data_IF_014693325258
#
_entry.id   IF_014693325258
#
_cell.length_a   1.000
_cell.length_b   1.000
_cell.length_c   1.000
_cell.angle_alpha   90.00
_cell.angle_beta   90.00
_cell.angle_gamma   90.00
#
_symmetry.space_group_name_H-M   'P 1'
#
loop_
_entity.id
_entity.type
_entity.pdbx_description
1 polymer ?
#
# COMPACT_ATOMS: atom_id res chain seq x y z
N UNK A 1 -8.02 24.31 30.39
CA UNK A 1 -6.83 23.06 31.18
C UNK A 1 -7.22 22.04 31.10
N UNK A 2 -6.26 21.16 30.94
CA UNK A 2 -6.43 19.84 31.00
C UNK A 2 -7.13 18.94 32.42
N UNK A 3 -6.71 19.84 33.79
CA UNK A 3 -6.70 19.79 34.60
C UNK A 3 -8.49 19.58 34.75
N UNK A 4 -9.11 21.24 34.39
CA UNK A 4 -10.46 20.64 34.31
C UNK A 4 -11.14 19.98 33.50
N UNK A 5 -10.69 19.13 32.43
CA UNK A 5 -11.24 18.03 31.75
C UNK A 5 -11.13 16.71 32.28
N UNK A 6 -10.08 16.58 32.98
CA UNK A 6 -9.88 15.11 33.69
C UNK A 6 -9.29 14.15 31.96
N UNK A 7 -9.49 14.43 31.12
CA UNK A 7 -8.86 13.77 30.22
C UNK A 7 -8.14 14.15 29.21
N UNK A 8 -7.27 13.51 28.61
CA UNK A 8 -6.66 13.54 27.10
C UNK A 8 -6.62 14.09 25.52
N UNK A 9 -7.78 13.37 25.34
CA UNK A 9 -8.66 13.15 24.34
C UNK A 9 -9.20 15.07 23.79
N UNK A 10 -9.10 14.79 22.62
CA UNK A 10 -9.57 16.33 22.05
C UNK A 10 -11.30 15.54 21.69
N UNK A 11 -12.04 16.98 22.53
CA UNK A 11 -13.36 17.03 22.22
C UNK A 11 -13.58 18.23 21.04
N UNK A 12 -13.78 17.69 20.17
CA UNK A 12 -13.92 18.74 18.86
C UNK A 12 -15.25 19.64 18.80
N UNK A 13 -15.37 20.95 18.88
CA UNK A 13 -16.17 21.75 18.59
C UNK A 13 -17.46 21.65 17.45
N UNK A 14 -18.19 21.66 17.25
CA UNK A 14 -19.01 21.40 16.34
C UNK A 14 -19.31 22.21 15.16
N UNK A 15 -18.83 21.57 14.00
CA UNK A 15 -18.21 21.82 12.50
C UNK A 15 -19.94 21.56 11.47
N UNK A 16 -19.74 22.28 10.59
CA UNK A 16 -20.85 22.33 9.53
C UNK A 16 -20.08 20.89 8.32
N UNK A 17 -18.79 21.39 8.25
CA UNK A 17 -18.18 20.18 7.02
C UNK A 17 -18.55 18.62 7.42
N UNK A 18 -19.21 17.96 7.84
CA UNK A 18 -19.65 16.40 7.48
C UNK A 18 -21.07 16.93 6.65
N UNK A 19 -21.79 17.47 6.92
CA UNK A 19 -23.03 18.23 6.45
C UNK A 19 -23.02 18.38 5.18
N UNK A 20 -21.78 19.86 4.99
CA UNK A 20 -21.39 20.30 3.37
C UNK A 20 -20.96 19.02 2.83
N UNK A 21 -19.98 18.10 2.88
CA UNK A 21 -19.37 16.89 2.35
C UNK A 21 -20.31 16.11 2.20
N UNK A 22 -21.69 15.88 2.68
CA UNK A 22 -22.14 14.99 2.68
C UNK A 22 -23.26 15.31 1.22
N UNK A 23 -23.64 16.66 1.24
CA UNK A 23 -24.38 17.22 0.13
C UNK A 23 -23.33 17.57 -1.27
N UNK A 24 -22.31 17.33 -1.09
CA UNK A 24 -21.07 17.74 -1.73
C UNK A 24 -21.12 16.12 -2.89
N UNK A 25 -21.31 15.01 -1.93
CA UNK A 25 -20.75 13.97 -2.27
C UNK A 25 -22.86 13.33 -3.12
N UNK A 26 -23.62 13.66 -2.44
CA UNK A 26 -25.05 13.84 -3.24
C UNK A 26 -24.98 14.36 -4.20
N UNK A 27 -24.63 15.60 -4.49
CA UNK A 27 -24.75 16.56 -5.64
C UNK A 27 -24.03 15.68 -6.85
N UNK A 28 -22.45 15.02 -6.63
CA UNK A 28 -21.68 14.55 -7.13
C UNK A 28 -22.03 13.59 -7.70
N UNK A 29 -23.02 12.62 -6.92
CA UNK A 29 -23.45 11.41 -7.58
C UNK A 29 -24.38 11.32 -8.29
N UNK A 30 -25.82 12.49 -8.20
CA UNK A 30 -26.88 12.85 -8.80
C UNK A 30 -25.94 13.50 -10.21
N UNK A 31 -25.25 14.27 -10.13
CA UNK A 31 -24.69 15.10 -11.39
C UNK A 31 -24.19 14.05 -11.97
N UNK A 32 -23.43 12.74 -11.31
CA UNK A 32 -23.00 11.89 -12.27
C UNK A 32 -23.73 11.01 -12.97
N UNK A 33 -24.65 10.49 -12.55
CA UNK A 33 -25.68 10.01 -13.26
C UNK A 33 -26.56 10.54 -14.18
N UNK A 34 -26.97 11.98 -14.11
CA UNK A 34 -27.68 12.87 -14.77
C UNK A 34 -26.46 12.53 -16.36
N UNK A 35 -25.01 13.41 -16.19
CA UNK A 35 -23.96 13.33 -16.92
C UNK A 35 -24.08 11.87 -17.67
N UNK A 36 -24.06 10.57 -17.20
CA UNK A 36 -23.82 9.51 -18.11
C UNK A 36 -25.17 9.14 -19.34
N UNK A 37 -26.04 9.62 -18.62
CA UNK A 37 -27.67 9.56 -19.22
C UNK A 37 -27.90 10.75 -19.90
N UNK A 38 -27.13 11.79 -20.35
CA UNK A 38 -27.10 12.88 -20.80
C UNK A 38 -28.07 13.35 -20.64
N UNK A 39 -28.71 13.57 -19.35
CA UNK A 39 -29.61 14.70 -18.90
C UNK A 39 -29.10 16.46 -19.16
N UNK A 40 -30.02 17.16 -19.46
CA UNK A 40 -29.67 18.82 -19.01
C UNK A 40 -29.47 18.91 -17.45
N UNK A 41 -27.84 19.56 -17.76
CA UNK A 41 -27.66 20.34 -16.46
C UNK A 41 -26.51 18.93 -15.85
N UNK A 42 -26.22 17.73 -16.31
CA UNK A 42 -25.55 16.92 -15.73
C UNK A 42 -24.59 17.35 -15.09
N UNK A 43 -23.43 17.69 -16.56
CA UNK A 43 -22.23 17.90 -16.19
C UNK A 43 -22.05 19.40 -15.46
N UNK A 44 -23.10 20.11 -15.09
CA UNK A 44 -22.88 21.44 -14.27
C UNK A 44 -22.58 20.80 -13.05
N UNK A 45 -24.09 20.07 -13.05
CA UNK A 45 -24.38 19.58 -11.34
C UNK A 45 -22.87 18.96 -10.79
N UNK A 46 -22.81 17.96 -11.62
CA UNK A 46 -21.29 16.86 -11.13
C UNK A 46 -19.74 17.74 -10.94
N UNK A 47 -19.75 19.27 -11.88
CA UNK A 47 -18.74 19.61 -11.85
C UNK A 47 -18.89 20.65 -10.78
N UNK A 48 -20.00 21.33 -10.12
CA UNK A 48 -20.91 22.19 -8.72
C UNK A 48 -20.16 21.02 -7.49
N UNK A 49 -20.64 19.66 -7.71
CA UNK A 49 -20.63 18.80 -6.55
C UNK A 49 -19.15 18.37 -6.33
N UNK A 50 -18.25 18.38 -7.54
CA UNK A 50 -16.82 17.84 -7.11
C UNK A 50 -16.09 19.38 -6.61
N UNK A 51 -16.47 20.78 -6.94
CA UNK A 51 -15.70 22.03 -6.61
C UNK A 51 -16.68 21.97 -5.37
N UNK A 52 -17.67 21.65 -4.67
CA UNK A 52 -18.14 21.65 -3.27
C UNK A 52 -17.66 20.59 -2.88
N UNK A 53 -16.83 19.68 -2.92
CA UNK A 53 -16.21 18.35 -2.00
C UNK A 53 -14.86 18.73 -2.05
N UNK A 54 -14.10 19.64 -3.06
CA UNK A 54 -12.99 19.90 -2.98
C UNK A 54 -12.94 20.92 -1.85
N UNK A 55 -13.63 21.71 -1.85
CA UNK A 55 -13.87 23.01 -1.09
C UNK A 55 -13.83 22.63 -0.05
N UNK A 56 -15.05 21.31 0.75
CA UNK A 56 -15.35 21.32 1.72
C UNK A 56 -13.75 20.60 2.47
N UNK A 57 -13.24 19.71 1.75
CA UNK A 57 -11.78 19.26 2.46
C UNK A 57 -10.82 20.12 2.31
N UNK A 58 -10.62 21.20 1.71
CA UNK A 58 -9.50 22.13 1.98
C UNK A 58 -10.39 22.88 3.41
N UNK A 59 -11.46 23.40 3.45
CA UNK A 59 -12.10 24.17 4.92
C UNK A 59 -11.39 22.93 5.75
N UNK A 60 -11.92 21.64 5.50
CA UNK A 60 -11.93 20.76 7.02
C UNK A 60 -10.27 20.51 7.14
N UNK A 61 -9.99 20.58 5.90
CA UNK A 61 -8.08 20.57 6.53
C UNK A 61 -7.73 21.71 6.94
N UNK A 62 -7.99 22.59 7.29
CA UNK A 62 -7.41 24.16 7.49
C UNK A 62 -7.63 24.07 8.87
N UNK A 63 -9.10 23.51 8.98
CA UNK A 63 -9.84 23.39 10.42
C UNK A 63 -8.26 22.69 11.57
N UNK A 64 -8.50 21.46 11.26
CA UNK A 64 -7.66 20.82 11.62
C UNK A 64 -6.15 20.54 12.09
N UNK A 65 -5.66 21.51 10.82
CA UNK A 65 -4.36 22.22 10.72
C UNK A 65 -4.38 23.28 11.92
N UNK A 66 -5.32 24.17 11.95
CA UNK A 66 -5.62 25.38 13.11
C UNK A 66 -5.53 24.81 14.63
N UNK A 67 -6.70 23.90 14.72
CA UNK A 67 -6.45 22.74 16.11
C UNK A 67 -5.79 22.17 16.45
N UNK A 68 -4.65 21.18 15.72
CA UNK A 68 -3.46 20.66 16.10
C UNK A 68 -2.08 21.50 16.35
N UNK A 69 -1.91 22.76 15.49
CA UNK A 69 -0.86 23.51 15.38
C UNK A 69 -1.04 24.79 16.13
N UNK A 70 -2.21 25.69 16.00
CA UNK A 70 -2.45 26.55 16.54
C UNK A 70 -3.24 26.86 18.21
N UNK A 71 -4.01 25.64 18.02
CA UNK A 71 -4.86 25.63 19.83
C UNK A 71 -4.19 24.45 20.27
N UNK A 72 -3.69 23.70 19.54
CA UNK A 72 -2.55 22.78 20.17
C UNK A 72 -3.17 21.42 20.94
N UNK A 73 -4.59 20.78 20.40
CA UNK A 73 -5.36 20.36 20.90
C UNK A 73 -4.76 18.28 21.06
N UNK A 74 -3.45 18.33 19.64
CA UNK A 74 -3.14 17.78 19.64
C UNK A 74 -2.27 16.78 20.35
N UNK A 75 -2.46 16.21 21.72
CA UNK A 75 -1.95 15.55 22.97
C UNK A 75 -1.52 14.49 22.53
N UNK A 76 -0.75 13.58 22.86
CA UNK A 76 0.65 12.45 22.38
C UNK A 76 -1.10 11.18 22.48
N UNK A 77 -2.21 11.39 23.30
CA UNK A 77 -2.84 9.91 23.07
C UNK A 77 -3.70 10.24 21.40
N UNK A 78 -3.99 11.84 21.27
CA UNK A 78 -4.73 12.23 20.51
C UNK A 78 -4.19 11.69 18.54
N UNK A 79 -2.28 11.97 19.23
CA UNK A 79 -1.86 11.74 18.05
C UNK A 79 -1.71 10.14 17.29
N UNK A 80 -1.73 9.45 18.22
CA UNK A 80 -1.89 7.86 17.91
C UNK A 80 -3.31 7.24 17.07
N UNK A 81 -4.39 8.43 17.54
CA UNK A 81 -5.57 8.09 16.65
C UNK A 81 -5.40 8.19 15.25
N UNK A 82 -4.97 9.31 14.70
CA UNK A 82 -4.53 9.71 13.78
C UNK A 82 -3.92 8.49 12.55
N UNK A 83 -2.79 8.49 13.24
CA UNK A 83 -2.06 7.36 13.43
C UNK A 83 -2.70 6.02 12.73
N UNK A 84 -3.33 5.53 13.45
CA UNK A 84 -4.10 4.53 13.36
C UNK A 84 -4.99 4.17 11.89
N UNK A 85 -6.08 5.35 12.33
CA UNK A 85 -6.96 5.87 10.97
C UNK A 85 -6.46 5.99 10.08
N UNK A 86 -4.97 6.58 9.70
CA UNK A 86 -4.33 6.46 8.51
C UNK A 86 -4.10 5.39 7.91
N UNK A 87 -3.49 3.89 8.99
CA UNK A 87 -2.94 2.44 8.57
C UNK A 87 -4.40 2.11 8.15
N UNK A 88 -5.16 1.86 8.75
CA UNK A 88 -6.80 1.66 8.34
C UNK A 88 -7.57 1.64 7.05
N UNK A 89 -6.63 3.10 6.71
CA UNK A 89 -7.43 3.32 5.67
C UNK A 89 -6.17 2.80 4.47
N UNK A 90 -5.27 3.15 4.69
CA UNK A 90 -3.80 2.78 3.48
C UNK A 90 -4.70 0.97 3.57
N UNK A 91 -4.80 0.27 4.74
CA UNK A 91 -5.23 -0.97 4.66
C UNK A 91 -6.37 -1.04 3.50
N UNK A 92 -7.36 -0.41 3.29
CA UNK A 92 -8.78 -0.52 2.44
C UNK A 92 -8.11 -0.35 1.10
N UNK A 93 -7.54 1.14 1.24
CA UNK A 93 -6.76 1.27 0.02
C UNK A 93 -6.30 -0.24 -0.83
N UNK A 94 -5.59 -1.01 -0.29
CA UNK A 94 -4.64 -1.93 -0.42
C UNK A 94 -5.71 -2.98 -1.04
N UNK A 95 -7.07 -3.44 -0.61
CA UNK A 95 -8.37 -3.82 -0.98
C UNK A 95 -8.56 -3.83 -1.95
N UNK A 96 -8.87 -2.48 -1.91
CA UNK A 96 -9.36 -2.01 -3.47
C UNK A 96 -8.30 -2.51 -4.56
N UNK A 97 -7.17 -2.03 -4.58
CA UNK A 97 -6.57 -2.46 -6.07
C UNK A 97 -6.28 -3.56 -5.67
N UNK A 98 -6.53 -5.13 -4.88
CA UNK A 98 -6.18 -6.01 -4.46
C UNK A 98 -7.80 -6.83 -5.54
N UNK A 99 -9.05 -6.23 -5.82
CA UNK A 99 -10.06 -6.45 -6.64
C UNK A 99 -9.59 -6.00 -7.93
N UNK A 100 -8.75 -4.95 -8.12
CA UNK A 100 -8.60 -4.73 -9.27
C UNK A 100 -7.58 -5.94 -9.96
N UNK A 101 -5.96 -6.42 -9.51
CA UNK A 101 -5.15 -7.12 -9.64
C UNK A 101 -5.73 -8.49 -9.53
N UNK A 102 -7.02 -8.96 -9.12
CA UNK A 102 -7.50 -9.93 -8.63
C UNK A 102 -8.73 -10.23 -10.32
N UNK A 103 -9.55 -8.80 -11.02
CA UNK A 103 -9.77 -9.13 -12.40
C UNK A 103 -9.04 -9.51 -12.87
N UNK A 104 -7.74 -9.10 -13.18
CA UNK A 104 -6.89 -8.40 -14.29
C UNK A 104 -5.89 -9.98 -14.79
N UNK A 105 -6.06 -11.02 -13.34
CA UNK A 105 -5.26 -12.13 -12.95
C UNK A 105 -6.19 -13.26 -13.72
N UNK A 106 -7.46 -13.08 -13.33
CA UNK A 106 -8.61 -13.90 -13.59
C UNK A 106 -8.93 -13.82 -15.20
N UNK A 107 -9.17 -12.43 -15.74
CA UNK A 107 -8.88 -12.72 -16.99
C UNK A 107 -7.65 -12.94 -18.16
N UNK A 108 -6.50 -12.83 -17.43
CA UNK A 108 -5.52 -13.34 -18.35
C UNK A 108 -4.78 -14.52 -18.11
N UNK A 109 -4.95 -15.43 -16.55
CA UNK A 109 -4.26 -16.79 -16.51
C UNK A 109 -5.39 -17.86 -17.19
N UNK A 110 -6.27 -17.47 -17.65
CA UNK A 110 -7.76 -18.47 -18.33
C UNK A 110 -8.82 -17.25 -19.80
N UNK A 111 -8.20 -17.04 -20.35
CA UNK A 111 -8.66 -15.91 -21.47
C UNK A 111 -9.54 -17.14 -21.88
N UNK A 112 -10.70 -16.26 -22.11
CA UNK A 112 -11.95 -16.85 -22.81
C UNK A 112 -11.75 -17.04 -24.35
N UNK A 113 -12.70 -18.42 -24.93
CA UNK A 113 -12.77 -18.16 -26.57
C UNK A 113 -12.83 -17.54 -26.98
N UNK A 114 -13.65 -15.94 -26.57
CA UNK A 114 -13.88 -15.07 -27.28
C UNK A 114 -12.77 -14.07 -27.52
N UNK A 115 -11.34 -14.11 -26.83
CA UNK A 115 -10.34 -13.41 -26.85
C UNK A 115 -9.34 -14.25 -27.89
N UNK A 116 -10.00 -15.68 -28.03
CA UNK A 116 -8.81 -16.67 -28.83
C UNK A 116 -8.19 -17.42 -27.81
N UNK A 117 -8.00 -16.85 -26.65
CA UNK A 117 -7.85 -18.08 -26.06
C UNK A 117 -6.49 -17.72 -25.37
N UNK A 118 -5.51 -16.46 -25.44
CA UNK A 118 -4.56 -16.35 -25.26
C UNK A 118 -4.46 -15.36 -24.80
N UNK A 119 -3.14 -14.68 -24.64
CA UNK A 119 -3.03 -13.75 -23.56
C UNK A 119 -1.71 -12.90 -24.32
N UNK A 120 -1.69 -11.53 -24.28
CA UNK A 120 -2.71 -11.14 -24.54
C UNK A 120 -3.35 -10.94 -25.60
N UNK A 121 -4.88 -10.32 -25.95
CA UNK A 121 -5.38 -10.82 -27.07
C UNK A 121 -5.10 -10.65 -28.37
N UNK A 122 -5.41 -10.92 -29.17
CA UNK A 122 -4.84 -11.13 -30.47
C UNK A 122 -5.51 -9.20 -30.93
N UNK A 123 -4.34 -8.54 -32.04
CA UNK A 123 -4.61 -7.64 -32.55
C UNK A 123 -4.21 -6.09 -31.33
N UNK A 124 -4.39 -6.80 -30.05
CA UNK A 124 -3.99 -5.53 -28.84
C UNK A 124 -2.24 -4.91 -29.15
N UNK A 125 -2.28 -3.93 -28.93
CA UNK A 125 -0.90 -3.53 -29.02
C UNK A 125 -0.14 -3.18 -27.57
N UNK A 126 0.95 -4.02 -27.62
CA UNK A 126 1.17 -4.25 -25.85
C UNK A 126 2.41 -2.97 -26.09
N UNK A 127 2.14 -2.28 -24.78
CA UNK A 127 3.50 -1.15 -24.52
C UNK A 127 4.70 -2.04 -23.57
N UNK A 128 5.65 -2.03 -24.56
CA UNK A 128 7.38 -2.37 -24.03
C UNK A 128 7.61 -1.81 -22.62
N UNK A 129 7.55 -2.74 -21.68
CA UNK A 129 7.36 -2.71 -20.32
C UNK A 129 9.03 -2.19 -20.32
N UNK A 130 10.32 -2.27 -21.14
CA UNK A 130 11.24 -1.39 -21.32
C UNK A 130 11.51 -0.48 -21.50
N UNK A 131 10.45 0.57 -22.15
CA UNK A 131 10.82 1.77 -21.99
C UNK A 131 10.18 2.55 -21.15
N UNK A 132 9.12 3.41 -21.15
CA UNK A 132 8.16 4.48 -20.36
C UNK A 132 8.02 3.78 -19.22
N UNK A 133 7.59 3.00 -19.07
CA UNK A 133 6.88 1.71 -17.73
C UNK A 133 8.08 1.69 -16.87
N UNK A 134 9.14 1.51 -17.48
CA UNK A 134 10.76 0.69 -16.36
C UNK A 134 10.79 2.67 -15.92
N UNK A 135 11.30 3.55 -16.98
CA UNK A 135 11.36 4.75 -16.20
C UNK A 135 10.52 4.85 -14.82
N UNK A 136 9.22 4.79 -15.41
CA UNK A 136 8.16 4.98 -14.32
C UNK A 136 8.29 4.06 -13.08
N UNK A 137 9.00 3.25 -13.22
CA UNK A 137 9.21 2.05 -12.46
C UNK A 137 10.53 2.91 -11.47
N UNK A 138 11.41 3.21 -11.85
CA UNK A 138 12.76 4.03 -11.30
C UNK A 138 12.45 4.86 -10.28
N UNK A 139 12.03 5.93 -10.86
CA UNK A 139 11.35 7.31 -10.23
C UNK A 139 10.48 7.22 -9.03
N UNK A 140 9.92 6.22 -8.82
CA UNK A 140 8.82 6.16 -7.45
C UNK A 140 10.03 5.65 -6.81
N UNK A 141 10.82 4.80 -6.58
CA UNK A 141 12.17 4.54 -5.35
C UNK A 141 12.79 5.13 -4.93
N UNK A 142 13.18 6.25 -6.53
CA UNK A 142 13.80 7.21 -5.91
C UNK A 142 13.26 8.62 -5.76
N UNK A 143 11.82 8.84 -5.67
CA UNK A 143 11.19 9.47 -4.48
C UNK A 143 11.10 9.27 -3.30
N UNK A 144 10.79 7.94 -2.88
CA UNK A 144 10.73 7.26 -2.05
C UNK A 144 12.26 7.49 -0.87
N UNK A 145 13.19 7.92 -1.63
CA UNK A 145 14.48 7.49 -0.92
C UNK A 145 14.36 9.15 -0.57
N UNK A 146 14.07 10.42 -1.15
CA UNK A 146 14.25 11.68 -1.32
C UNK A 146 13.46 11.82 0.05
N UNK A 147 11.57 11.52 0.34
CA UNK A 147 10.90 11.35 1.16
C UNK A 147 11.73 10.78 2.51
N UNK A 148 12.63 9.93 2.39
CA UNK A 148 13.16 9.33 3.58
C UNK A 148 13.77 10.32 4.27
N UNK A 149 14.81 11.22 3.24
CA UNK A 149 15.68 12.23 3.54
C UNK A 149 14.97 13.52 4.14
N UNK A 150 13.93 13.73 3.14
CA UNK A 150 13.75 14.91 4.47
C UNK A 150 12.79 14.22 5.68
N UNK A 151 12.86 13.25 5.95
CA UNK A 151 11.98 12.66 7.40
C UNK A 151 13.37 12.82 8.16
N UNK A 152 14.44 12.19 7.77
CA UNK A 152 15.76 12.20 8.48
C UNK A 152 16.31 13.39 8.91
N UNK A 153 15.64 14.29 7.87
CA UNK A 153 15.98 16.20 8.05
C UNK A 153 15.48 16.71 8.98
N UNK A 154 13.70 16.51 8.99
CA UNK A 154 13.03 16.87 10.39
C UNK A 154 13.29 16.34 11.42
N UNK A 155 13.74 15.21 11.86
CA UNK A 155 13.85 14.18 12.90
C UNK A 155 15.68 14.78 12.99
N UNK A 156 16.23 15.16 12.50
CA UNK A 156 17.34 15.81 12.52
C UNK A 156 17.55 17.75 12.81
N UNK A 157 15.96 18.35 12.99
CA UNK A 157 15.82 19.64 12.90
C UNK A 157 16.41 20.52 11.73
N UNK A 158 17.40 19.76 10.91
CA UNK A 158 17.28 20.47 9.27
C UNK A 158 16.43 20.98 8.60
N UNK A 159 15.92 21.92 8.99
CA UNK A 159 14.47 22.51 8.20
C UNK A 159 14.56 22.97 6.87
N UNK A 160 15.74 23.64 6.49
CA UNK A 160 16.06 23.79 5.27
C UNK A 160 16.50 22.47 3.84
N UNK A 161 16.92 21.29 5.15
CA UNK A 161 17.24 20.64 4.39
C UNK A 161 15.80 19.62 3.62
N UNK A 162 14.75 19.99 4.85
CA UNK A 162 13.44 18.80 5.04
C UNK A 162 12.63 19.55 3.67
N UNK A 163 13.05 20.69 3.83
CA UNK A 163 12.09 21.55 2.38
C UNK A 163 12.55 21.40 1.25
N UNK A 164 13.97 21.13 0.84
CA UNK A 164 14.85 20.40 -0.48
C UNK A 164 14.35 19.49 -0.46
N UNK A 165 14.05 18.08 0.11
CA UNK A 165 14.04 16.80 -0.13
C UNK A 165 12.65 16.51 -0.16
N UNK A 166 11.70 17.70 0.08
CA UNK A 166 10.38 17.39 -0.48
C UNK A 166 9.93 17.98 -1.57
N UNK A 167 10.76 18.99 -1.88
CA UNK A 167 10.41 19.88 -3.55
C UNK A 167 11.08 18.77 -4.16
N UNK A 168 12.35 18.29 -4.14
CA UNK A 168 13.00 16.89 -4.77
C UNK A 168 12.20 15.93 -4.86
N UNK A 169 11.36 15.20 -4.13
CA UNK A 169 10.16 14.31 -3.95
C UNK A 169 9.09 14.64 -4.64
N UNK A 170 8.77 15.92 -4.81
CA UNK A 170 7.49 16.59 -5.62
C UNK A 170 7.84 16.80 -6.95
N UNK A 171 8.97 17.09 -7.24
CA UNK A 171 9.23 17.46 -8.66
C UNK A 171 9.48 15.73 -9.60
N UNK A 172 10.30 14.84 -8.49
CA UNK A 172 10.06 13.51 -9.26
C UNK A 172 8.40 13.24 -9.00
N UNK A 173 7.86 13.06 -8.66
CA UNK A 173 6.61 12.71 -8.66
C UNK A 173 5.83 13.33 -9.48
N UNK A 174 6.12 14.86 -9.76
CA UNK A 174 5.13 15.61 -11.30
C UNK A 174 6.14 15.03 -12.56
N UNK A 175 7.44 14.31 -12.71
CA UNK A 175 7.80 14.04 -13.62
C UNK A 175 7.28 12.61 -13.73
N UNK A 176 7.17 11.64 -13.15
CA UNK A 176 5.85 10.22 -13.16
C UNK A 176 5.07 10.75 -13.91
N UNK A 177 4.20 11.99 -12.89
CA UNK A 177 2.81 12.02 -13.53
C UNK A 177 2.89 12.58 -15.11
N UNK A 178 3.48 13.26 -15.58
CA UNK A 178 4.17 13.65 -16.77
C UNK A 178 4.09 12.56 -18.15
N UNK A 179 5.14 11.45 -17.39
CA UNK A 179 5.43 10.28 -18.20
C UNK A 179 4.42 9.42 -18.04
N UNK A 180 3.60 8.95 -17.18
CA UNK A 180 2.38 7.84 -17.18
C UNK A 180 1.22 9.33 -17.96
N UNK A 181 1.16 10.39 -18.03
CA UNK A 181 0.06 10.82 -19.51
C UNK A 181 0.44 10.77 -20.99
N UNK A 182 2.15 10.97 -20.96
CA UNK A 182 2.51 10.81 -22.29
C UNK A 182 1.83 9.12 -22.66
N UNK A 183 2.47 8.26 -21.79
CA UNK A 183 2.15 6.79 -22.10
C UNK A 183 0.58 6.53 -22.81
N UNK A 184 -0.44 7.01 -21.61
CA UNK A 184 -1.71 7.44 -22.03
C UNK A 184 -1.90 8.14 -23.18
N UNK A 185 -1.33 9.24 -23.90
CA UNK A 185 -1.20 9.69 -25.13
C UNK A 185 -1.19 8.73 -26.05
N UNK A 186 0.11 8.32 -26.08
CA UNK A 186 0.73 7.18 -26.61
C UNK A 186 0.44 5.93 -26.92
N UNK A 187 -0.72 5.18 -26.04
CA UNK A 187 -1.32 4.29 -26.04
C UNK A 187 -1.65 3.72 -27.55
N UNK A 188 -1.24 2.54 -27.80
CA UNK A 188 -1.51 1.81 -29.01
C UNK A 188 -3.31 1.41 -28.67
N UNK A 189 -3.16 1.36 -27.38
CA UNK A 189 -4.94 0.61 -27.22
C UNK A 189 -5.85 1.11 -26.41
N UNK A 190 -6.88 1.35 -26.24
CA UNK A 190 -7.83 2.55 -25.73
C UNK A 190 -8.45 1.70 -24.62
N UNK A 191 -9.62 2.41 -23.38
CA UNK A 191 -9.83 1.87 -22.43
C UNK A 191 -11.36 0.79 -23.20
N UNK A 192 -11.81 1.17 -24.30
CA UNK A 192 -12.87 0.48 -24.94
C UNK A 192 -12.63 -1.09 -25.76
N UNK A 193 -11.32 -1.24 -25.86
CA UNK A 193 -10.81 -2.39 -26.76
C UNK A 193 -10.92 -3.62 -26.84
N UNK A 194 -10.69 -4.33 -25.39
CA UNK A 194 -10.97 -5.56 -24.58
C UNK A 194 -10.60 -5.78 -22.88
N UNK A 195 -10.93 -6.44 -22.74
CA UNK A 195 -10.30 -6.78 -21.28
C UNK A 195 -9.19 -6.25 -20.69
N UNK A 196 -8.11 -6.65 -21.74
CA UNK A 196 -6.92 -5.90 -21.50
C UNK A 196 -6.76 -4.57 -21.54
N UNK A 197 -7.46 -3.54 -22.28
CA UNK A 197 -7.93 -2.51 -22.24
C UNK A 197 -8.36 -1.86 -21.29
N UNK A 198 -9.53 -2.45 -20.66
CA UNK A 198 -10.37 -1.80 -19.92
C UNK A 198 -9.86 -2.31 -18.55
N UNK A 199 -8.79 -3.07 -18.03
CA UNK A 199 -8.01 -3.93 -16.77
C UNK A 199 -7.03 -2.81 -16.68
N UNK A 200 -6.22 -2.59 -17.42
CA UNK A 200 -4.73 -1.40 -17.85
C UNK A 200 -5.31 -0.21 -17.24
N UNK A 201 -6.07 0.03 -18.15
CA UNK A 201 -6.27 1.84 -18.26
C UNK A 201 -7.26 2.13 -16.49
N UNK A 202 -8.29 1.21 -16.09
CA UNK A 202 -8.91 1.43 -14.39
C UNK A 202 -7.55 1.27 -13.54
N UNK A 203 -7.00 0.04 -13.60
CA UNK A 203 -5.85 0.04 -12.64
C UNK A 203 -4.78 0.74 -12.71
N UNK A 204 -4.00 1.26 -13.79
CA UNK A 204 -2.90 2.44 -13.78
C UNK A 204 -3.94 4.00 -13.43
N UNK A 205 -5.12 3.66 -13.74
CA UNK A 205 -5.79 5.33 -13.91
C UNK A 205 -6.41 5.49 -12.60
N UNK A 206 -6.52 4.41 -11.42
CA UNK A 206 -6.54 4.64 -10.16
C UNK A 206 -5.67 4.77 -9.22
N UNK A 207 -4.18 4.08 -10.00
CA UNK A 207 -3.07 4.17 -9.86
C UNK A 207 -2.86 5.93 -9.69
N UNK A 208 -2.51 6.38 -10.39
CA UNK A 208 -2.60 7.79 -10.88
C UNK A 208 -3.28 8.83 -10.22
N UNK A 209 -4.65 8.38 -10.14
CA UNK A 209 -5.26 9.66 -9.23
C UNK A 209 -4.42 9.53 -7.91
N UNK A 210 -4.19 8.23 -7.15
CA UNK A 210 -3.54 7.99 -6.05
C UNK A 210 -2.51 8.37 -5.82
N UNK A 211 -1.11 8.48 -6.75
CA UNK A 211 0.23 9.46 -6.86
C UNK A 211 -0.73 10.81 -7.34
N UNK A 212 -1.60 11.36 -7.73
CA UNK A 212 -1.57 12.77 -7.78
C UNK A 212 -2.31 13.63 -6.43
N UNK A 213 -3.26 12.52 -5.83
CA UNK A 213 -3.43 13.08 -4.51
C UNK A 213 -2.09 12.93 -3.25
N UNK A 214 -1.41 11.93 -3.35
CA UNK A 214 -0.17 12.18 -2.64
C UNK A 214 0.71 12.71 -3.05
N UNK A 215 0.87 13.13 -4.30
CA UNK A 215 1.83 14.50 -4.91
C UNK A 215 1.30 15.75 -4.12
N UNK A 216 -0.39 16.16 -3.89
CA UNK A 216 -0.74 16.76 -3.38
C UNK A 216 -0.57 17.25 -1.95
N UNK A 217 -1.12 16.07 -1.15
CA UNK A 217 -0.38 15.68 0.71
C UNK A 217 0.93 16.03 0.84
N UNK A 218 2.02 15.84 -0.28
CA UNK A 218 3.65 16.35 -0.01
C UNK A 218 3.43 17.92 -0.20
N UNK A 219 2.67 18.35 -1.55
CA UNK A 219 3.02 19.73 -1.29
C UNK A 219 2.71 20.35 0.17
N UNK A 220 1.47 20.01 0.14
CA UNK A 220 0.64 20.60 1.30
C UNK A 220 1.42 20.34 2.90
N UNK A 221 2.47 19.15 3.30
CA UNK A 221 3.49 19.03 4.18
C UNK A 221 4.79 19.52 3.71
N UNK A 222 4.97 19.98 2.31
CA UNK A 222 6.08 21.01 2.20
C UNK A 222 5.95 22.24 2.96
N UNK A 223 4.88 23.11 2.22
CA UNK A 223 4.39 24.29 2.45
C UNK A 223 4.60 24.65 4.00
N UNK A 224 3.64 23.67 4.77
CA UNK A 224 3.54 23.33 6.39
C UNK A 224 5.07 23.42 7.01
N UNK A 225 6.12 22.45 6.28
CA UNK A 225 7.55 22.43 6.60
C UNK A 225 8.49 23.73 6.45
N UNK A 226 7.99 24.49 5.41
CA UNK A 226 8.62 25.99 5.13
C UNK A 226 7.69 27.08 5.91
N UNK A 227 6.37 26.96 6.43
CA UNK A 227 6.19 27.90 7.04
C UNK A 227 6.64 27.04 8.73
N UNK A 228 7.15 26.13 9.00
CA UNK A 228 7.59 25.42 10.43
C UNK A 228 6.77 25.38 11.34
N UNK A 229 5.54 24.85 10.49
CA UNK A 229 4.29 23.91 11.69
C UNK A 229 4.75 22.48 11.81
N UNK A 230 5.62 21.86 11.42
CA UNK A 230 6.22 20.62 11.81
C UNK A 230 7.60 20.97 12.26
N UNK A 231 7.43 19.83 14.12
CA UNK A 231 8.86 19.81 14.26
C UNK A 231 9.14 18.88 14.47
N UNK A 232 10.41 18.64 15.43
CA UNK A 232 11.27 17.37 15.64
C UNK A 232 10.08 16.14 16.46
N UNK A 233 9.46 16.80 16.96
CA UNK A 233 8.55 15.78 17.84
C UNK A 233 6.81 15.51 17.67
N UNK A 234 6.98 16.60 16.74
CA UNK A 234 5.23 16.34 16.04
C UNK A 234 4.93 16.53 14.85
N UNK A 235 4.89 15.41 14.03
CA UNK A 235 5.04 15.76 12.53
C UNK A 235 4.02 14.49 11.96
N UNK A 236 3.02 14.48 12.31
CA UNK A 236 2.04 13.25 12.01
C UNK A 236 1.82 13.57 10.84
N UNK A 237 0.87 14.54 10.45
CA UNK A 237 1.05 14.34 8.78
C UNK A 237 1.76 14.27 7.55
N UNK A 238 3.15 14.83 8.19
CA UNK A 238 4.18 14.37 7.45
C UNK A 238 3.97 12.81 7.55
N UNK A 239 4.41 11.98 8.13
CA UNK A 239 4.66 10.78 8.77
C UNK A 239 2.89 10.21 7.75
N UNK A 240 1.98 10.55 7.58
CA UNK A 240 0.89 10.03 7.25
C UNK A 240 1.58 10.16 5.27
N UNK A 241 1.84 11.32 5.16
CA UNK A 241 2.24 11.21 3.49
C UNK A 241 3.69 10.43 3.00
N UNK A 242 4.67 10.53 4.39
CA UNK A 242 5.29 9.67 3.63
C UNK A 242 5.09 8.44 3.76
N UNK A 243 4.31 7.72 4.50
CA UNK A 243 3.51 6.21 4.72
C UNK A 243 3.03 5.79 3.25
N UNK A 244 2.11 6.72 2.60
CA UNK A 244 1.50 6.58 1.98
C UNK A 244 3.05 6.61 0.29
N UNK A 245 4.16 7.27 0.66
CA UNK A 245 4.98 7.40 -0.69
C UNK A 245 5.92 6.06 -0.52
N UNK A 246 6.61 5.60 0.72
CA UNK A 246 7.66 4.48 0.77
C UNK A 246 7.37 3.30 0.45
N UNK A 247 6.32 2.97 -0.05
CA UNK A 247 5.83 1.71 -0.03
C UNK A 247 6.74 1.21 -1.76
N UNK A 248 7.73 1.14 -1.53
CA UNK A 248 8.79 0.33 -2.31
C UNK A 248 10.17 0.77 -1.43
N UNK A 249 10.20 -0.20 -0.44
CA UNK A 249 11.75 -0.68 0.05
C UNK A 249 11.71 0.32 1.83
N UNK A 250 11.81 -0.50 2.71
CA UNK A 250 12.48 -0.47 4.25
C UNK A 250 12.12 -0.27 5.02
N UNK A 251 12.25 -0.06 6.16
CA UNK A 251 12.85 0.08 7.54
C UNK A 251 12.25 1.23 8.67
N UNK A 252 10.75 1.64 8.62
CA UNK A 252 10.53 2.86 9.66
C UNK A 252 9.24 2.11 10.32
N UNK A 253 8.68 0.99 10.01
CA UNK A 253 7.62 0.64 11.16
C UNK A 253 7.94 -0.75 11.77
N UNK A 254 9.46 -0.59 12.42
CA UNK A 254 9.71 -1.28 13.35
C UNK A 254 8.85 -0.81 14.68
N UNK A 255 9.33 0.34 15.43
CA UNK A 255 8.72 0.92 16.36
C UNK A 255 7.41 0.94 16.90
N UNK A 256 6.71 0.97 15.59
CA UNK A 256 4.85 1.36 15.10
C UNK A 256 4.43 -0.03 15.62
N UNK A 257 4.82 -1.11 14.65
CA UNK A 257 4.53 -2.60 15.04
C UNK A 257 4.57 -3.06 16.30
N UNK A 258 5.80 -2.81 16.57
CA UNK A 258 5.91 -3.30 18.30
C UNK A 258 4.76 -2.84 19.22
N UNK A 259 4.17 -1.52 19.13
CA UNK A 259 3.22 -1.29 19.45
C UNK A 259 2.10 -1.41 19.04
N UNK A 260 1.77 -1.65 17.58
CA UNK A 260 0.34 -2.27 17.28
C UNK A 260 -0.29 -3.98 17.28
N UNK A 261 0.92 -4.40 17.65
CA UNK A 261 1.01 -6.01 17.79
C UNK A 261 0.18 -6.33 18.85
N UNK A 262 0.22 -5.84 20.33
CA UNK A 262 -1.34 -6.22 21.42
C UNK A 262 -2.34 -5.54 21.48
N UNK A 263 -2.50 -4.84 20.64
CA UNK A 263 -3.79 -3.81 20.33
C UNK A 263 -4.39 -4.90 19.07
N UNK A 264 -4.02 -5.50 17.81
CA UNK A 264 -4.39 -6.12 16.67
C UNK A 264 -4.53 -7.52 18.02
N UNK A 265 -4.25 -8.09 18.28
CA UNK A 265 -4.35 -9.48 19.50
C UNK A 265 -5.43 -9.08 20.04
N UNK A 266 -5.53 -7.21 20.87
CA UNK A 266 -6.86 -7.61 21.58
C UNK A 266 -8.45 -7.84 20.41
N UNK A 267 -7.71 -6.89 19.77
CA UNK A 267 -9.21 -6.82 18.53
C UNK A 267 -9.65 -8.25 17.95
N UNK A 268 -8.41 -8.66 17.72
CA UNK A 268 -8.63 -10.37 17.30
C UNK A 268 -9.44 -11.48 18.49
N UNK A 269 -9.35 -10.62 19.43
CA UNK A 269 -10.40 -11.54 20.41
C UNK A 269 -11.84 -10.96 20.92
N UNK A 270 -12.19 -10.36 19.89
CA UNK A 270 -13.80 -9.63 20.67
C UNK A 270 -14.57 -9.68 19.57
N UNK A 271 -14.13 -10.06 18.22
CA UNK A 271 -15.23 -10.73 17.38
C UNK A 271 -15.61 -11.80 16.90
N UNK A 272 -16.76 -11.79 16.50
CA UNK A 272 -17.49 -13.63 16.57
C UNK A 272 -16.91 -14.06 15.18
N UNK A 273 -16.12 -15.23 15.62
CA UNK A 273 -16.21 -16.65 14.22
C UNK A 273 -15.88 -16.13 12.89
N UNK A 274 -16.82 -16.03 12.03
CA UNK A 274 -16.67 -15.38 10.67
C UNK A 274 -15.93 -14.27 10.14
N UNK A 275 -15.86 -12.98 11.55
CA UNK A 275 -15.17 -12.17 10.74
C UNK A 275 -14.02 -12.14 11.47
N UNK A 276 -13.63 -12.80 12.38
CA UNK A 276 -12.66 -13.08 12.92
C UNK A 276 -11.38 -14.21 12.23
N UNK A 277 -12.29 -14.97 11.11
CA UNK A 277 -11.60 -15.53 10.06
C UNK A 277 -11.10 -14.71 9.64
N UNK A 278 -11.92 -13.79 8.73
CA UNK A 278 -11.40 -12.66 7.58
C UNK A 278 -10.25 -11.87 8.05
N UNK A 279 -10.35 -11.16 9.39
CA UNK A 279 -10.10 -10.03 9.65
C UNK A 279 -8.39 -11.00 9.88
N UNK A 280 -8.30 -11.82 10.56
CA UNK A 280 -6.92 -12.87 10.82
C UNK A 280 -6.56 -13.49 9.42
N UNK A 281 -6.91 -13.60 8.30
CA UNK A 281 -6.96 -13.41 6.91
C UNK A 281 -6.20 -13.25 6.41
N UNK A 282 -6.88 -11.82 6.68
CA UNK A 282 -6.08 -10.56 5.73
C UNK A 282 -5.25 -9.59 6.75
N UNK A 283 -4.76 -9.81 8.08
CA UNK A 283 -3.89 -9.27 8.46
C UNK A 283 -2.61 -10.30 8.43
N UNK A 284 -3.15 -12.10 8.33
CA UNK A 284 -1.56 -12.70 8.36
C UNK A 284 -1.16 -12.53 6.71
N UNK A 285 -2.12 -12.40 5.87
CA UNK A 285 -1.48 -12.40 4.23
C UNK A 285 -1.16 -10.64 4.04
N UNK A 286 -1.45 -9.45 4.96
CA UNK A 286 -0.74 -8.39 4.90
C UNK A 286 0.88 -8.35 5.87
N UNK A 287 0.85 -9.77 6.54
CA UNK A 287 2.02 -9.42 7.84
C UNK A 287 2.92 -10.10 6.62
N UNK A 288 2.30 -11.93 6.31
CA UNK A 288 2.83 -12.43 5.27
C UNK A 288 3.40 -11.47 4.03
N UNK A 289 2.66 -10.35 3.32
CA UNK A 289 3.25 -9.67 2.14
C UNK A 289 4.58 -8.94 3.19
N UNK A 290 4.66 -8.49 4.15
CA UNK A 290 5.81 -7.59 4.66
C UNK A 290 7.06 -8.57 5.32
N UNK A 291 6.62 -9.27 5.62
CA UNK A 291 7.77 -10.57 6.02
C UNK A 291 8.53 -11.41 4.91
N UNK A 292 7.70 -11.58 3.48
CA UNK A 292 8.65 -12.02 2.66
C UNK A 292 9.59 -10.78 1.70
N UNK A 293 9.50 -9.74 2.10
CA UNK A 293 10.23 -8.77 1.76
C UNK A 293 11.61 -8.78 3.37
N UNK A 294 11.17 -9.13 4.33
CA UNK A 294 11.92 -9.47 5.16
C UNK A 294 12.93 -11.03 5.14
N UNK A 295 12.79 -11.84 4.67
CA UNK A 295 13.13 -12.95 4.23
C UNK A 295 14.04 -12.73 3.09
N UNK A 296 14.09 -12.16 1.98
CA UNK A 296 14.38 -12.05 0.73
C UNK A 296 16.25 -10.62 1.18
N UNK A 297 15.97 -10.02 2.72
CA UNK A 297 16.70 -9.22 2.85
C UNK A 297 17.42 -9.94 3.85
N UNK A 298 17.13 -11.24 4.57
CA UNK A 298 18.13 -11.66 5.82
C UNK A 298 18.65 -12.81 4.88
N UNK A 299 18.44 -13.10 3.39
CA UNK A 299 19.26 -13.58 2.40
C UNK A 299 19.71 -13.74 1.89
N UNK A 300 20.34 -11.86 1.24
CA UNK A 300 20.97 -11.20 1.06
C UNK A 300 21.89 -11.27 1.68
N UNK A 301 21.77 -10.81 3.22
CA UNK A 301 22.80 -10.40 4.11
C UNK A 301 23.24 -11.74 4.45
N UNK A 302 22.50 -12.80 4.26
CA UNK A 302 23.65 -14.25 4.60
C UNK A 302 24.03 -14.71 3.73
N UNK A 303 23.74 -13.97 2.03
CA UNK A 303 24.54 -14.54 0.79
C UNK A 303 26.23 -13.69 1.22
N UNK A 304 26.56 -12.72 1.47
CA UNK A 304 27.41 -11.62 1.97
C UNK A 304 28.12 -12.56 3.13
N UNK A 305 27.51 -12.92 4.16
CA UNK A 305 28.24 -13.54 5.17
C UNK A 305 28.38 -15.20 4.75
N UNK A 306 28.04 -15.89 3.60
CA UNK A 306 28.89 -17.00 2.81
C UNK A 306 29.69 -17.01 2.46
N UNK A 307 30.16 -15.87 2.07
CA UNK A 307 32.00 -15.75 1.24
C UNK A 307 33.05 -15.36 2.34
N UNK A 308 32.50 -15.33 3.13
CA UNK A 308 33.26 -15.01 4.67
C UNK A 308 34.01 -16.62 5.42
N UNK A 309 33.34 -17.49 5.39
CA UNK A 309 33.37 -18.58 6.40
C UNK A 309 34.27 -19.79 5.40
N UNK A 310 34.71 -20.40 6.26
CA UNK A 310 35.76 -21.38 5.68
C UNK A 310 35.51 -23.17 5.59
N UNK A 311 34.52 -23.15 6.16
CA UNK A 311 33.73 -24.86 6.08
C UNK A 311 32.65 -24.21 5.99
N UNK A 312 31.76 -24.62 4.60
CA UNK A 312 30.48 -25.19 4.13
C UNK A 312 29.52 -26.22 4.35
N UNK A 313 30.05 -26.76 5.18
CA UNK A 313 29.60 -28.13 5.92
C UNK A 313 27.98 -27.89 7.10
N UNK A 314 28.68 -26.79 8.15
CA UNK A 314 27.40 -27.14 9.29
C UNK A 314 26.10 -26.06 9.02
N UNK A 315 26.69 -25.30 8.29
CA UNK A 315 25.61 -23.69 8.16
C UNK A 315 24.35 -24.09 7.77
N UNK A 316 23.99 -24.62 6.95
CA UNK A 316 22.66 -25.68 6.19
C UNK A 316 21.43 -26.29 7.44
N UNK A 317 22.34 -26.93 8.33
CA UNK A 317 21.26 -27.45 9.00
C UNK A 317 20.33 -26.59 10.39
N UNK A 318 21.60 -25.36 10.22
CA UNK A 318 21.65 -24.37 11.56
C UNK A 318 20.42 -23.56 11.36
N UNK A 319 20.41 -23.34 10.05
CA UNK A 319 19.75 -21.83 9.28
C UNK A 319 17.92 -23.02 9.55
N UNK A 320 18.12 -24.11 8.85
CA UNK A 320 16.89 -24.69 8.63
C UNK A 320 16.04 -24.96 10.36
N UNK A 321 17.10 -25.53 11.60
CA UNK A 321 16.48 -25.83 12.78
C UNK A 321 15.99 -24.39 13.17
N UNK A 322 16.50 -23.04 12.96
CA UNK A 322 16.42 -21.63 13.06
C UNK A 322 14.54 -21.11 12.50
N UNK A 323 14.97 -21.55 11.46
CA UNK A 323 13.28 -21.43 10.54
C UNK A 323 12.15 -22.13 10.86
N UNK A 324 12.37 -23.92 11.31
CA UNK A 324 11.48 -24.71 12.00
C UNK A 324 10.70 -24.24 13.28
N UNK A 325 11.78 -23.59 14.05
CA UNK A 325 11.05 -23.27 15.19
C UNK A 325 10.61 -21.88 15.21
N UNK A 326 10.70 -21.32 14.50
CA UNK A 326 10.12 -19.61 14.02
C UNK A 326 8.82 -19.80 13.54
N UNK A 327 8.40 -20.46 12.50
CA UNK A 327 7.60 -21.31 12.10
C UNK A 327 6.45 -21.72 13.15
N UNK A 328 7.19 -22.54 13.80
CA UNK A 328 6.61 -23.01 14.96
C UNK A 328 5.82 -22.18 16.08
N UNK A 329 6.54 -20.96 16.52
CA UNK A 329 6.50 -19.86 17.24
C UNK A 329 5.27 -19.04 16.47
N UNK A 330 4.70 -18.98 15.22
CA UNK A 330 3.76 -18.46 14.86
C UNK A 330 2.82 -19.58 14.35
N UNK A 331 2.29 -20.61 14.78
CA UNK A 331 1.40 -21.55 15.04
C UNK A 331 1.25 -22.42 12.84
N UNK A 332 2.05 -22.06 12.12
CA UNK A 332 2.35 -22.74 10.88
C UNK A 332 2.50 -24.52 10.85
N UNK A 333 1.99 -25.02 9.84
CA UNK A 333 2.36 -26.71 10.36
C UNK A 333 3.49 -27.08 9.13
N UNK A 334 4.65 -27.87 9.89
CA UNK A 334 5.78 -28.62 9.27
C UNK A 334 5.77 -28.52 8.00
N UNK A 335 4.83 -29.00 7.26
CA UNK A 335 4.72 -29.57 6.08
C UNK A 335 4.92 -28.15 4.99
N UNK A 336 3.99 -27.38 5.46
CA UNK A 336 4.45 -25.93 4.66
C UNK A 336 5.43 -25.30 4.97
N UNK A 337 6.45 -25.48 5.39
CA UNK A 337 7.59 -25.25 5.95
C UNK A 337 8.70 -25.98 5.21
N UNK A 338 8.82 -27.44 4.76
CA UNK A 338 9.25 -28.18 4.05
C UNK A 338 9.05 -27.90 2.35
N UNK A 339 7.37 -27.82 2.01
CA UNK A 339 6.85 -27.28 0.69
C UNK A 339 7.47 -25.99 0.18
N UNK A 340 7.98 -24.86 1.28
CA UNK A 340 8.71 -23.61 0.51
C UNK A 340 9.71 -23.78 0.46
N UNK A 341 10.58 -25.14 1.15
CA UNK A 341 12.24 -25.01 1.22
C UNK A 341 12.45 -25.82 -0.61
N UNK A 342 11.79 -26.63 -0.69
CA UNK A 342 11.49 -27.64 -1.92
C UNK A 342 11.77 -26.73 -3.26
N UNK A 343 10.22 -25.68 -3.10
CA UNK A 343 9.74 -25.28 -4.37
C UNK A 343 11.02 -23.70 -4.89
N UNK A 344 11.41 -23.09 -4.12
CA UNK A 344 12.00 -22.15 -4.12
C UNK A 344 14.41 -22.46 -4.20
N UNK A 345 14.75 -23.49 -3.89
CA UNK A 345 15.92 -23.45 -3.90
C UNK A 345 16.66 -24.94 -4.43
N UNK A 346 15.95 -25.44 -5.76
CA UNK A 346 15.72 -26.80 -6.12
C UNK A 346 17.56 -26.57 -6.80
N UNK A 347 18.05 -25.67 -7.07
CA UNK A 347 19.50 -26.10 -7.63
C UNK A 347 20.67 -25.96 -6.65
N UNK A 348 20.38 -25.71 -5.02
CA UNK A 348 21.48 -25.71 -3.98
C UNK A 348 21.09 -27.16 -3.11
N UNK A 349 19.87 -27.49 -3.23
CA UNK A 349 19.53 -28.80 -2.06
C UNK A 349 19.51 -29.91 -3.03
N UNK A 350 19.98 -30.44 -4.10
CA UNK A 350 19.80 -31.64 -4.51
C UNK A 350 21.03 -31.88 -4.60
N UNK A 351 22.72 -31.35 -3.90
CA UNK A 351 23.64 -32.28 -3.58
C UNK A 351 23.49 -32.67 -2.06
N UNK A 352 22.56 -32.37 -1.37
CA UNK A 352 22.85 -32.55 0.05
C UNK A 352 21.80 -33.43 0.79
N UNK A 353 20.91 -34.22 -0.10
CA UNK A 353 20.50 -35.20 0.33
C UNK A 353 20.46 -36.80 -0.53
N UNK A 354 21.18 -37.80 -0.19
CA UNK A 354 21.21 -38.71 -0.88
C UNK A 354 19.97 -39.58 -0.21
N UNK A 355 19.35 -39.87 -1.61
CA UNK A 355 18.13 -40.96 -1.45
C UNK A 355 16.56 -41.02 -0.98
N UNK A 356 15.80 -40.77 -1.36
CA UNK A 356 14.49 -41.06 -0.84
C UNK A 356 13.77 -41.25 -2.65
N UNK A 357 13.20 -42.19 -2.60
CA UNK A 357 13.40 -42.86 -4.11
C UNK A 357 11.61 -42.11 -4.73
N UNK A 358 11.48 -42.00 -5.91
CA UNK A 358 10.58 -41.27 -7.09
C UNK A 358 9.00 -41.83 -6.68
N UNK A 359 8.29 -41.97 -6.32
CA UNK A 359 7.16 -42.57 -6.42
C UNK A 359 5.81 -41.39 -6.42
N UNK A 360 5.01 -41.60 -7.14
CA UNK A 360 3.80 -40.34 -8.39
C UNK A 360 2.53 -40.63 -7.11
N UNK A 361 2.67 -40.95 -6.00
CA UNK A 361 1.24 -41.20 -4.73
C UNK A 361 0.85 -39.70 -4.27
N UNK A 362 2.03 -38.69 -4.34
CA UNK A 362 1.63 -37.29 -3.32
C UNK A 362 0.64 -36.85 -3.88
N UNK A 363 0.43 -37.14 -4.69
CA UNK A 363 -0.59 -35.59 -5.38
C UNK A 363 -2.21 -35.94 -5.08
N UNK A 364 -2.39 -37.23 -4.44
CA UNK A 364 -4.21 -37.64 -4.24
C UNK A 364 -4.67 -37.45 -2.93
N UNK A 365 -4.15 -36.99 -2.01
CA UNK A 365 -4.50 -36.88 -0.45
C UNK A 365 -4.98 -35.72 0.28
N UNK A 366 -4.95 -34.42 -0.43
CA UNK A 366 -5.16 -32.73 0.08
C UNK A 366 -6.61 -32.19 -0.10
N UNK A 367 -7.50 -32.93 -1.27
CA UNK A 367 -8.30 -31.83 -1.72
C UNK A 367 -10.00 -32.85 -0.45
N UNK A 368 -10.52 -32.03 0.60
CA UNK A 368 -11.93 -32.95 0.42
C UNK A 368 -12.93 -32.61 -0.58
N UNK A 369 -13.78 -33.68 -0.78
CA UNK A 369 -14.10 -33.48 -1.84
C UNK A 369 -15.94 -32.89 -1.94
N UNK A 370 -16.29 -33.00 -3.32
CA UNK A 370 -17.85 -32.71 -3.54
C UNK A 370 -18.04 -31.52 -3.67
N UNK A 371 -18.56 -31.34 -4.90
CA UNK A 371 -19.88 -30.08 -5.27
C UNK A 371 -19.34 -31.21 -6.98
N UNK A 372 -20.91 -31.50 -6.77
CA UNK A 372 -21.20 -32.31 -8.33
C UNK A 372 -22.10 -31.34 -8.81
N UNK A 373 -22.26 -30.94 -10.03
CA UNK A 373 -23.01 -30.25 -11.47
C UNK A 373 -22.59 -28.77 -11.59
#
# INVERSE_FOLDING_TARGET
>A
MIESQRHSYHLVDPSPWPISGSLGALATTVGGVMYMHSFQGGARLLSLGLIFILYTMFVWWRDVLRESTLEGHHTKVVQLGPRYGFILFIVSEVMFFFAFFRASSHSSLAPTVEIGGIWPPKGIGVLDPWEIPFLNTLIPPSSGAAVTWAHHAILAGKEKRAVYALVATVLLALVFTGFQGMEYYQAPSTISDSIYGSTFFLATGFHGFHVIIGTLFLIICGIRQYLGHLTKEHHVGFEAAACKQRRQGRLLMKSDLLEIDPVIRYLSKQETGAVQAYVTDVINHAIVATDMTFLKKEFIECEDEYESYPNSKDYAPWVLQKDLLRFRALGLNESLSLAFHTKLFDPVYSYLIPSIPSHPEFVARTLPGNFTY
#
